data_IF_110156873423
#
_entry.id   IF_110156873423
#
_cell.length_a   1.000
_cell.length_b   1.000
_cell.length_c   1.000
_cell.angle_alpha   90.00
_cell.angle_beta   90.00
_cell.angle_gamma   90.00
#
_symmetry.space_group_name_H-M   'P 1'
#
loop_
_entity.id
_entity.type
_entity.pdbx_description
1 polymer ?
#
# COMPACT_ATOMS: atom_id res chain seq x y z
N UNK A 1 20.32 -18.89 -17.74
CA UNK A 1 21.38 -17.91 -16.82
C UNK A 1 20.56 -17.85 -15.83
N UNK A 2 21.46 -17.38 -14.87
CA UNK A 2 21.10 -17.58 -13.31
C UNK A 2 19.99 -16.63 -12.47
N UNK A 3 19.23 -16.68 -12.58
CA UNK A 3 17.92 -15.26 -11.90
C UNK A 3 19.05 -14.16 -11.03
N UNK A 4 18.58 -13.09 -11.14
CA UNK A 4 19.23 -12.07 -10.67
C UNK A 4 19.27 -12.45 -9.34
N UNK A 5 19.76 -11.95 -8.42
CA UNK A 5 19.89 -11.62 -6.86
C UNK A 5 19.31 -10.83 -6.35
N UNK A 6 18.38 -9.89 -7.16
CA UNK A 6 17.32 -9.19 -6.56
C UNK A 6 16.72 -9.22 -7.99
N UNK A 7 15.49 -7.83 -7.65
CA UNK A 7 14.45 -7.59 -8.87
C UNK A 7 14.25 -6.31 -8.43
N UNK A 8 14.03 -5.29 -9.26
CA UNK A 8 12.97 -4.41 -9.17
C UNK A 8 11.38 -4.26 -9.58
N UNK A 9 10.36 -4.66 -8.96
CA UNK A 9 9.11 -4.64 -9.97
C UNK A 9 8.81 -3.26 -9.89
N UNK A 10 7.99 -2.63 -10.87
CA UNK A 10 7.34 -1.36 -11.33
C UNK A 10 6.11 -2.22 -10.19
N UNK A 11 5.65 -0.96 -9.55
CA UNK A 11 4.30 -0.92 -8.58
C UNK A 11 3.01 -0.73 -9.77
N UNK A 12 3.36 -0.40 -10.85
CA UNK A 12 2.32 0.18 -12.04
C UNK A 12 2.68 -1.47 -13.12
N UNK A 13 1.49 -1.96 -13.09
CA UNK A 13 1.83 -3.33 -13.91
C UNK A 13 0.81 -2.49 -15.15
N UNK A 14 1.49 -2.96 -16.68
CA UNK A 14 1.19 -3.06 -17.77
C UNK A 14 -0.14 -3.33 -17.84
N UNK A 15 -1.23 -2.98 -18.27
CA UNK A 15 -2.46 -3.51 -18.72
C UNK A 15 -2.62 -3.58 -19.91
N UNK A 16 -2.59 -5.51 -20.47
CA UNK A 16 -2.78 -5.87 -21.59
C UNK A 16 -3.88 -4.44 -22.85
N UNK A 17 -3.20 -4.23 -23.77
CA UNK A 17 -4.27 -3.65 -24.38
C UNK A 17 -3.82 -3.91 -26.36
N UNK A 18 -3.49 -3.17 -26.73
CA UNK A 18 -2.94 -3.62 -28.39
C UNK A 18 -1.43 -4.01 -28.71
N UNK A 19 -0.68 -3.51 -27.91
CA UNK A 19 0.59 -3.11 -28.41
C UNK A 19 1.53 -4.15 -26.73
N UNK A 20 0.74 -4.73 -26.25
CA UNK A 20 1.01 -5.89 -25.49
C UNK A 20 0.05 -7.10 -25.06
N UNK A 21 0.89 -8.40 -25.17
CA UNK A 21 -0.57 -9.76 -25.80
C UNK A 21 0.15 -10.97 -24.36
N UNK A 22 -0.59 -10.44 -23.57
CA UNK A 22 -0.23 -11.66 -22.64
C UNK A 22 -0.37 -13.20 -23.73
N UNK A 23 0.31 -14.48 -22.86
CA UNK A 23 0.01 -15.63 -23.67
C UNK A 23 -1.35 -16.11 -23.91
N UNK A 24 -1.68 -16.71 -24.22
CA UNK A 24 -3.56 -17.26 -24.20
C UNK A 24 -4.04 -17.85 -23.11
N UNK A 25 -5.07 -17.05 -22.85
CA UNK A 25 -6.13 -17.68 -21.49
C UNK A 25 -4.88 -17.31 -19.99
N UNK A 26 -4.14 -16.55 -20.10
CA UNK A 26 -3.24 -15.82 -19.32
C UNK A 26 -3.83 -14.84 -18.54
N UNK A 27 -4.03 -14.48 -17.09
CA UNK A 27 -4.45 -12.91 -16.88
C UNK A 27 -2.84 -12.40 -16.36
N UNK A 28 -1.76 -12.71 -16.26
CA UNK A 28 -0.93 -11.87 -15.97
C UNK A 28 0.76 -12.68 -16.56
N UNK A 29 1.35 -11.88 -16.77
CA UNK A 29 3.07 -12.33 -17.26
C UNK A 29 3.46 -11.36 -16.28
N UNK A 30 4.93 -12.14 -15.67
CA UNK A 30 6.03 -11.33 -15.68
C UNK A 30 7.44 -10.87 -16.29
N UNK A 31 7.50 -10.03 -17.21
CA UNK A 31 8.83 -9.62 -17.96
C UNK A 31 9.90 -9.00 -16.59
N UNK A 32 10.51 -10.02 -16.65
CA UNK A 32 11.91 -9.51 -15.79
C UNK A 32 13.08 -9.24 -16.30
N UNK A 33 13.39 -8.14 -15.92
CA UNK A 33 14.89 -7.49 -16.27
C UNK A 33 16.10 -7.54 -15.18
N UNK A 34 16.98 -7.87 -16.23
CA UNK A 34 18.45 -7.87 -15.12
C UNK A 34 18.36 -6.51 -14.27
N UNK A 35 18.66 -6.44 -13.30
CA UNK A 35 18.98 -4.89 -12.57
C UNK A 35 20.33 -3.94 -12.85
N UNK A 36 20.61 -3.16 -12.74
CA UNK A 36 18.96 -1.97 -12.44
C UNK A 36 17.80 -1.75 -13.35
N UNK A 37 17.81 -2.68 -14.41
CA UNK A 37 16.48 -2.73 -14.99
C UNK A 37 14.86 -3.11 -14.26
N UNK A 38 13.89 -2.36 -14.57
CA UNK A 38 12.78 -2.57 -13.75
C UNK A 38 12.26 -3.79 -14.67
N UNK A 39 11.27 -4.51 -13.93
CA UNK A 39 10.71 -6.04 -14.18
C UNK A 39 9.18 -5.14 -14.22
N UNK A 40 8.27 -5.93 -14.83
CA UNK A 40 7.38 -5.21 -15.85
C UNK A 40 6.44 -6.46 -15.37
N UNK A 41 4.94 -6.27 -14.54
CA UNK A 41 4.39 -7.37 -14.31
C UNK A 41 3.20 -7.02 -15.60
N UNK A 42 2.99 -7.74 -16.63
CA UNK A 42 1.61 -7.29 -17.05
C UNK A 42 -0.03 -8.09 -16.99
N UNK A 43 -0.87 -7.12 -16.96
CA UNK A 43 -1.99 -8.21 -16.38
C UNK A 43 -3.25 -7.88 -17.61
N UNK A 44 -4.36 -8.57 -17.55
CA UNK A 44 -5.34 -8.63 -18.42
C UNK A 44 -6.28 -7.88 -18.25
N UNK A 45 -7.25 -7.73 -19.26
CA UNK A 45 -8.35 -7.23 -19.21
C UNK A 45 -10.02 -7.08 -18.50
N UNK A 46 -9.29 -8.15 -17.73
CA UNK A 46 -9.88 -8.92 -16.46
C UNK A 46 -9.89 -8.44 -15.27
N UNK A 47 -8.43 -7.72 -14.78
CA UNK A 47 -8.32 -7.39 -13.99
C UNK A 47 -8.15 -5.66 -14.04
N UNK A 48 -7.67 -5.29 -14.81
CA UNK A 48 -8.27 -3.72 -14.85
C UNK A 48 -8.68 -3.51 -16.57
N UNK A 49 -10.11 -3.26 -16.84
CA UNK A 49 -10.97 -2.66 -17.82
C UNK A 49 -10.65 -2.14 -18.70
N UNK A 50 -10.49 -2.06 -19.77
CA UNK A 50 -10.47 -0.87 -20.89
C UNK A 50 -11.23 0.55 -20.65
N UNK A 51 -11.96 0.53 -20.02
CA UNK A 51 -12.65 2.03 -20.13
C UNK A 51 -13.22 1.17 -18.37
N UNK A 52 -12.45 3.03 -17.50
CA UNK A 52 -12.67 2.85 -16.13
C UNK A 52 -13.83 3.81 -15.30
N UNK A 53 -14.25 3.28 -14.09
CA UNK A 53 -14.95 4.52 -14.19
C UNK A 53 -14.73 5.98 -13.68
N UNK A 54 -15.08 6.83 -14.10
CA UNK A 54 -15.00 8.22 -14.31
C UNK A 54 -14.76 8.87 -12.83
N UNK A 55 -15.77 8.27 -11.96
CA UNK A 55 -15.48 9.00 -10.60
C UNK A 55 -14.18 7.84 -9.72
N UNK A 56 -13.77 6.34 -10.42
CA UNK A 56 -12.77 5.63 -9.25
C UNK A 56 -11.46 6.77 -9.14
N UNK A 57 -10.99 6.46 -7.36
CA UNK A 57 -10.29 7.00 -6.92
C UNK A 57 -8.64 6.60 -8.20
N UNK A 58 -8.76 5.36 -8.14
CA UNK A 58 -7.43 5.12 -9.38
C UNK A 58 -8.11 4.62 -10.68
N UNK A 59 -7.50 5.11 -11.40
CA UNK A 59 -7.29 4.94 -13.26
C UNK A 59 -6.65 3.86 -13.48
N UNK A 60 -5.84 3.35 -12.82
CA UNK A 60 -4.77 2.41 -13.44
C UNK A 60 -4.45 1.36 -12.33
N UNK A 61 -3.99 -0.04 -12.40
CA UNK A 61 -3.62 -0.85 -11.90
C UNK A 61 -2.63 -0.48 -11.22
N UNK A 62 -2.39 -0.75 -9.22
CA UNK A 62 -0.72 -1.12 -9.12
C UNK A 62 -1.10 -1.75 -7.97
N UNK A 63 0.57 -2.40 -7.37
CA UNK A 63 0.55 -3.27 -6.68
C UNK A 63 0.82 -2.79 -4.94
N UNK A 64 -0.16 -3.03 -4.39
CA UNK A 64 -0.63 -3.43 -2.53
C UNK A 64 0.98 -3.71 -2.23
N UNK A 65 0.99 -4.93 -2.25
CA UNK A 65 1.92 -6.20 -1.68
C UNK A 65 2.40 -7.42 -2.19
N UNK A 66 3.59 -8.39 -1.98
CA UNK A 66 4.21 -9.36 -2.71
C UNK A 66 4.03 -10.65 -1.51
N UNK A 67 3.85 -11.58 -2.35
CA UNK A 67 4.64 -13.03 -1.33
C UNK A 67 5.56 -13.05 -2.78
N UNK A 68 7.21 -13.10 -2.36
CA UNK A 68 7.74 -12.96 -3.62
C UNK A 68 8.44 -14.78 -2.98
N UNK A 69 7.93 -15.41 -2.19
CA UNK A 69 8.41 -17.19 -1.78
C UNK A 69 6.85 -17.64 -2.67
N UNK A 70 6.06 -17.15 -2.24
CA UNK A 70 5.29 -18.18 -3.65
C UNK A 70 5.20 -17.66 -5.08
N UNK A 71 5.15 -16.64 -5.52
CA UNK A 71 4.96 -15.27 -6.47
C UNK A 71 3.61 -15.05 -6.60
N UNK A 72 3.00 -14.73 -5.47
CA UNK A 72 1.74 -14.25 -5.33
C UNK A 72 2.24 -12.72 -5.44
N UNK A 73 1.30 -11.53 -6.16
CA UNK A 73 1.32 -10.00 -5.95
C UNK A 73 -0.47 -9.59 -6.11
N UNK A 74 -0.18 -9.17 -5.06
CA UNK A 74 -1.71 -8.40 -4.71
C UNK A 74 -1.50 -6.73 -5.16
N UNK A 75 -2.75 -6.68 -6.46
CA UNK A 75 -3.19 -5.49 -7.27
C UNK A 75 -4.41 -5.03 -6.29
N UNK A 76 -4.23 -3.66 -6.29
CA UNK A 76 -5.53 -3.11 -6.81
C UNK A 76 -5.77 -2.37 -8.25
N UNK A 77 -7.19 -2.64 -8.26
CA UNK A 77 -7.31 -2.19 -9.56
C UNK A 77 -8.84 -1.03 -9.87
N UNK A 78 -8.90 -0.55 -11.07
CA UNK A 78 -9.77 0.38 -10.83
C UNK A 78 -11.03 -0.39 -11.15
N UNK A 79 -12.40 0.49 -10.79
CA UNK A 79 -13.62 -0.86 -11.07
C UNK A 79 -13.98 -0.44 -12.27
N UNK A 80 -14.73 -1.34 -13.64
CA UNK A 80 -15.66 -1.27 -14.79
C UNK A 80 -16.85 0.37 -14.42
N UNK A 81 -17.09 1.20 -15.10
CA UNK A 81 -17.83 1.87 -14.90
C UNK A 81 -19.51 1.51 -14.52
N UNK A 82 -19.51 2.04 -13.60
CA UNK A 82 -21.16 1.63 -12.65
C UNK A 82 -22.22 2.01 -13.64
N UNK A 83 -23.34 1.42 -13.15
CA UNK A 83 -24.66 1.62 -14.16
C UNK A 83 -25.18 2.91 -13.64
N UNK A 84 -24.94 3.96 -14.45
CA UNK A 84 -25.26 5.16 -14.46
C UNK A 84 -25.68 5.87 -13.01
N UNK A 85 -24.79 5.62 -12.08
CA UNK A 85 -24.77 6.42 -10.92
C UNK A 85 -24.37 8.50 -11.70
N UNK A 86 -25.32 8.83 -12.11
CA UNK A 86 -25.21 9.83 -12.16
C UNK A 86 -25.09 11.42 -11.15
N UNK A 87 -24.98 10.26 -9.92
CA UNK A 87 -25.00 11.20 -8.61
C UNK A 87 -26.43 11.88 -8.17
N UNK A 88 -26.52 12.38 -6.94
CA UNK A 88 -27.68 13.16 -6.83
C UNK A 88 -27.05 14.85 -7.03
N UNK A 89 -28.22 15.86 -7.79
CA UNK A 89 -27.94 16.70 -8.42
C UNK A 89 -28.34 17.44 -7.16
N UNK A 90 -27.53 18.64 -6.52
CA UNK A 90 -27.77 19.52 -4.64
C UNK A 90 -27.07 20.35 -5.61
N UNK A 91 -28.31 21.85 -5.38
CA UNK A 91 -28.15 23.19 -5.57
C UNK A 91 -27.28 23.85 -4.37
N UNK A 92 -26.60 24.99 -4.16
CA UNK A 92 -26.71 25.71 -3.46
C UNK A 92 -26.26 26.99 -3.87
N UNK A 93 -27.03 28.46 -3.34
CA UNK A 93 -26.54 29.49 -3.49
C UNK A 93 -25.80 30.42 -2.92
N UNK A 94 -24.69 30.60 -4.06
CA UNK A 94 -23.30 31.12 -3.06
C UNK A 94 -23.93 32.98 -2.65
N UNK A 95 -22.84 33.34 -2.06
CA UNK A 95 -22.75 34.26 -1.16
C UNK A 95 -23.30 35.39 -2.42
N UNK A 96 -23.02 35.87 -3.46
CA UNK A 96 -23.12 36.56 -4.45
C UNK A 96 -24.70 35.98 -5.04
N UNK A 97 -25.40 35.40 -4.89
CA UNK A 97 -26.95 34.78 -4.89
C UNK A 97 -27.06 34.00 -6.14
N UNK A 98 -26.13 33.28 -6.67
CA UNK A 98 -26.00 32.50 -7.41
C UNK A 98 -26.05 31.28 -7.45
N UNK A 99 -26.93 30.89 -8.12
CA UNK A 99 -26.64 28.73 -7.89
C UNK A 99 -25.73 28.38 -8.46
N UNK A 100 -25.86 27.48 -7.55
CA UNK A 100 -24.36 26.28 -7.99
C UNK A 100 -24.88 25.36 -7.72
N UNK A 101 -24.41 24.38 -8.61
CA UNK A 101 -24.76 22.91 -8.66
C UNK A 101 -23.73 21.97 -8.56
N UNK A 102 -23.71 21.10 -7.66
CA UNK A 102 -22.75 19.67 -7.64
C UNK A 102 -23.44 18.51 -7.45
N UNK A 103 -22.81 17.22 -7.90
CA UNK A 103 -23.11 15.87 -8.29
C UNK A 103 -22.60 15.56 -7.08
N UNK A 104 -23.28 14.88 -6.23
CA UNK A 104 -22.87 13.51 -4.92
C UNK A 104 -23.31 12.32 -5.30
N UNK A 105 -22.25 11.46 -5.61
CA UNK A 105 -22.13 10.28 -6.13
C UNK A 105 -21.70 8.99 -5.21
N UNK A 106 -21.28 7.92 -5.26
CA UNK A 106 -20.98 6.87 -4.28
C UNK A 106 -19.56 6.98 -4.75
N UNK A 107 -18.55 7.25 -4.42
CA UNK A 107 -17.28 7.07 -5.25
C UNK A 107 -17.26 4.95 -5.69
N UNK A 108 -16.76 4.77 -6.25
CA UNK A 108 -16.63 3.49 -6.83
C UNK A 108 -15.71 2.54 -5.76
N UNK A 109 -16.15 1.51 -5.55
CA UNK A 109 -14.70 0.61 -4.76
C UNK A 109 -13.87 0.46 -5.70
N UNK A 110 -12.26 0.40 -5.83
CA UNK A 110 -11.46 -0.54 -6.58
C UNK A 110 -12.05 -1.98 -5.97
N UNK A 111 -10.97 -2.44 -6.84
CA UNK A 111 -11.63 -4.08 -7.04
C UNK A 111 -9.65 -4.38 -6.68
N UNK A 112 -9.82 -5.23 -6.08
CA UNK A 112 -8.88 -6.01 -5.77
C UNK A 112 -8.19 -7.73 -6.18
N UNK A 113 -7.45 -7.83 -6.87
CA UNK A 113 -6.83 -9.70 -7.40
C UNK A 113 -5.80 -9.82 -6.56
N UNK A 114 -5.62 -10.74 -6.23
CA UNK A 114 -4.67 -11.56 -5.94
C UNK A 114 -4.25 -12.36 -7.20
N UNK A 115 -2.82 -12.20 -8.04
CA UNK A 115 -1.84 -12.41 -9.15
C UNK A 115 -1.23 -13.79 -8.49
N UNK A 116 -1.51 -14.89 -9.17
CA UNK A 116 -0.23 -16.25 -9.18
C UNK A 116 0.42 -16.27 -10.14
N UNK A 117 1.64 -15.71 -9.96
CA UNK A 117 2.86 -15.52 -11.42
C UNK A 117 3.11 -16.54 -12.46
N UNK A 118 3.06 -17.71 -11.38
CA UNK A 118 3.61 -18.96 -12.14
C UNK A 118 2.04 -19.94 -12.41
N UNK A 119 1.02 -19.54 -12.13
CA UNK A 119 -0.01 -20.11 -12.72
C UNK A 119 -0.86 -19.30 -13.75
N UNK A 120 0.19 -17.95 -13.72
CA UNK A 120 -0.55 -16.78 -14.77
C UNK A 120 -1.88 -16.50 -14.70
N UNK A 121 -2.57 -16.50 -13.22
CA UNK A 121 -3.99 -16.68 -13.24
C UNK A 121 -4.31 -15.40 -12.47
N UNK A 122 -4.97 -14.47 -12.42
CA UNK A 122 -5.53 -13.43 -11.16
C UNK A 122 -7.06 -13.87 -10.57
N UNK A 123 -6.95 -13.84 -9.49
CA UNK A 123 -8.56 -14.01 -8.51
C UNK A 123 -8.73 -12.74 -8.17
N UNK A 124 -10.23 -12.68 -8.48
CA UNK A 124 -10.56 -11.40 -7.31
C UNK A 124 -10.97 -11.92 -6.03
N UNK A 125 -10.55 -11.08 -5.56
CA UNK A 125 -10.68 -10.53 -3.96
C UNK A 125 -12.00 -9.74 -3.34
N UNK A 126 -13.44 -10.71 -3.08
CA UNK A 126 -14.59 -10.00 -3.21
C UNK A 126 -14.40 -9.03 -1.76
N UNK A 127 -15.04 -7.67 -1.87
CA UNK A 127 -15.35 -6.77 -1.23
C UNK A 127 -15.81 -7.26 0.19
N UNK A 128 -15.03 -7.12 1.48
CA UNK A 128 -15.66 -7.11 2.68
C UNK A 128 -16.92 -6.58 2.92
N UNK A 129 -17.62 -6.98 3.65
CA UNK A 129 -18.85 -6.21 4.53
C UNK A 129 -18.42 -4.68 5.17
N UNK A 130 -17.36 -4.95 5.55
CA UNK A 130 -16.36 -3.71 6.42
C UNK A 130 -15.59 -2.96 5.21
N UNK A 131 -15.62 -1.51 5.31
CA UNK A 131 -14.55 -1.07 4.40
C UNK A 131 -13.46 -1.48 4.91
N UNK A 132 -12.48 -1.60 3.54
CA UNK A 132 -10.91 -1.81 3.52
C UNK A 132 -10.55 -0.07 3.89
N UNK A 133 -10.08 -0.02 4.83
CA UNK A 133 -9.96 1.96 5.26
C UNK A 133 -8.63 2.67 4.43
N UNK A 134 -7.55 1.61 4.36
CA UNK A 134 -6.09 2.22 4.08
C UNK A 134 -5.49 1.80 3.09
N UNK A 135 -6.27 0.47 2.34
CA UNK A 135 -5.30 -0.27 1.19
C UNK A 135 -3.99 -1.02 1.86
N UNK A 136 -3.98 -1.14 3.40
CA UNK A 136 -3.07 -1.42 4.14
C UNK A 136 -3.18 -3.00 3.83
N UNK A 137 -3.48 -3.57 2.79
CA UNK A 137 -3.74 -4.76 2.80
C UNK A 137 -2.29 -5.78 2.37
N UNK A 138 -1.78 -6.87 3.14
CA UNK A 138 -0.75 -7.75 2.77
C UNK A 138 -1.34 -8.90 1.98
N UNK A 139 0.01 -9.74 1.11
CA UNK A 139 -1.14 -10.88 1.14
C UNK A 139 0.59 -12.09 1.57
N UNK A 140 -0.25 -13.27 1.55
CA UNK A 140 0.95 -13.88 2.41
C UNK A 140 0.36 -15.89 1.62
N UNK A 141 1.09 -16.69 1.01
CA UNK A 141 1.18 -17.96 1.14
C UNK A 141 0.86 -18.61 1.87
N UNK A 142 -0.40 -19.68 2.12
CA UNK A 142 -0.17 -20.69 2.78
C UNK A 142 0.76 -21.49 3.59
N UNK A 143 0.77 -21.74 4.87
CA UNK A 143 2.01 -22.98 4.98
C UNK A 143 1.48 -24.27 4.74
N UNK A 144 2.53 -25.14 3.76
CA UNK A 144 2.27 -26.09 3.81
C UNK A 144 1.94 -26.51 2.17
N UNK A 145 2.08 -26.08 1.44
CA UNK A 145 2.51 -26.20 -0.28
C UNK A 145 1.67 -26.58 -1.31
N UNK A 146 0.41 -26.36 -0.81
CA UNK A 146 -1.31 -26.32 -1.97
C UNK A 146 -0.79 -24.89 -2.97
N UNK A 147 -0.56 -25.18 -3.84
CA UNK A 147 -0.03 -24.29 -4.91
C UNK A 147 -1.65 -23.41 -5.07
N UNK A 148 -1.69 -22.35 -4.56
CA UNK A 148 -2.73 -21.21 -4.62
C UNK A 148 -3.90 -21.05 -3.77
N UNK A 149 -3.15 -22.08 -2.27
CA UNK A 149 -3.84 -21.07 -1.43
C UNK A 149 -2.67 -19.76 -0.78
N UNK A 150 -4.06 -18.47 -0.44
CA UNK A 150 -3.31 -17.84 0.43
C UNK A 150 -4.33 -16.88 1.26
N UNK A 151 -4.06 -16.05 2.19
CA UNK A 151 -4.17 -14.73 2.54
C UNK A 151 -4.17 -13.89 2.17
N UNK A 152 -5.37 -13.28 2.26
CA UNK A 152 -5.08 -11.59 1.95
C UNK A 152 -5.57 -10.54 3.86
N UNK A 153 -4.78 -9.78 3.88
CA UNK A 153 -5.09 -9.07 5.35
C UNK A 153 -5.10 -7.87 5.53
N UNK A 154 -5.88 -7.16 5.82
CA UNK A 154 -5.78 -5.56 6.77
C UNK A 154 -5.69 -5.90 8.43
N UNK A 155 -4.96 -5.17 9.15
CA UNK A 155 -4.65 -4.21 10.62
C UNK A 155 -5.57 -3.16 10.47
N UNK A 156 -6.91 -3.43 10.93
CA UNK A 156 -7.31 -2.14 11.27
C UNK A 156 -7.81 -1.89 12.51
N UNK A 157 -7.39 -0.50 12.71
CA UNK A 157 -7.63 -0.31 14.47
C UNK A 157 -8.57 1.00 14.31
N UNK A 158 -8.47 1.62 15.55
CA UNK A 158 -9.56 2.75 16.22
C UNK A 158 -8.31 3.29 17.20
N UNK A 159 -8.22 4.98 16.67
CA UNK A 159 -7.13 5.35 17.85
C UNK A 159 -7.85 5.70 19.35
N UNK A 160 -6.68 5.52 20.55
CA UNK A 160 -6.75 5.09 21.55
C UNK A 160 -7.80 3.85 22.24
N UNK A 161 -7.92 3.06 20.93
CA UNK A 161 -8.24 1.28 21.37
C UNK A 161 -7.20 0.89 21.42
N UNK A 162 -6.98 -0.08 22.96
CA UNK A 162 -6.02 -1.15 23.05
C UNK A 162 -5.82 -2.35 22.08
N UNK A 163 -7.20 -2.52 21.88
CA UNK A 163 -7.62 -3.73 20.63
C UNK A 163 -7.74 -3.59 19.10
N UNK A 164 -7.16 -3.99 18.18
CA UNK A 164 -7.28 -3.96 16.83
C UNK A 164 -8.22 -5.14 16.24
N UNK A 165 -7.90 -5.18 15.07
CA UNK A 165 -8.69 -6.19 14.34
C UNK A 165 -8.14 -6.34 13.32
N UNK A 166 -7.73 -7.64 12.71
CA UNK A 166 -7.22 -8.29 11.57
C UNK A 166 -8.11 -8.53 10.72
N UNK A 167 -8.56 -8.35 9.74
CA UNK A 167 -9.97 -8.69 8.56
C UNK A 167 -8.57 -9.20 7.60
N UNK A 168 -9.13 -10.60 7.62
CA UNK A 168 -8.59 -11.41 6.66
C UNK A 168 -9.36 -12.06 6.13
N UNK A 169 -9.15 -12.68 4.39
CA UNK A 169 -9.54 -13.15 3.41
C UNK A 169 -9.15 -14.67 3.53
N UNK A 170 -9.55 -15.30 3.42
CA UNK A 170 -8.98 -16.85 3.05
C UNK A 170 -9.41 -17.41 1.50
N UNK A 171 -8.24 -17.51 0.74
CA UNK A 171 -8.74 -18.13 -0.32
C UNK A 171 -9.28 -19.65 -0.32
N UNK A 172 -8.92 -20.18 0.78
CA UNK A 172 -9.64 -21.27 1.13
C UNK A 172 -11.05 -21.33 0.82
N UNK A 173 -11.80 -20.74 1.89
CA UNK A 173 -12.77 -20.30 2.33
C UNK A 173 -13.78 -19.70 1.42
N UNK A 174 -12.97 -18.76 0.58
CA UNK A 174 -13.83 -17.75 0.01
C UNK A 174 -14.50 -16.62 0.61
N UNK A 175 -14.26 -16.85 2.00
CA UNK A 175 -14.66 -15.74 3.43
C UNK A 175 -13.48 -14.70 3.84
N UNK A 176 -14.68 -13.40 4.10
CA UNK A 176 -13.64 -12.68 4.98
C UNK A 176 -14.05 -12.85 6.47
N UNK A 177 -13.01 -12.83 7.18
CA UNK A 177 -13.12 -13.17 9.38
C UNK A 177 -12.26 -12.58 9.82
N UNK A 178 -12.81 -12.14 10.86
CA UNK A 178 -12.48 -11.05 11.75
C UNK A 178 -11.58 -11.66 13.04
N UNK A 179 -10.51 -11.58 13.26
CA UNK A 179 -9.57 -11.87 14.25
C UNK A 179 -9.33 -10.48 15.14
N UNK A 180 -9.96 -10.67 16.43
CA UNK A 180 -9.47 -9.45 17.49
C UNK A 180 -7.52 -9.66 18.09
N UNK A 181 -7.36 -8.77 17.58
CA UNK A 181 -5.84 -8.47 17.96
C UNK A 181 -5.27 -7.53 19.45
N UNK A 182 -4.20 -7.06 19.62
CA UNK A 182 -4.11 -6.17 20.62
C UNK A 182 -3.40 -5.10 19.37
N UNK A 183 -3.32 -4.11 20.00
CA UNK A 183 -3.09 -2.90 19.41
C UNK A 183 -1.88 -2.35 19.98
N UNK A 184 -0.44 -2.53 19.63
CA UNK A 184 0.42 -2.25 20.28
C UNK A 184 1.12 -1.23 21.38
N UNK A 185 0.28 0.32 20.21
CA UNK A 185 0.63 1.91 20.44
C UNK A 185 -1.14 2.52 20.37
N UNK A 186 -1.82 2.37 21.29
CA UNK A 186 -2.95 2.59 21.08
C UNK A 186 -3.45 4.57 20.99
N UNK A 187 -2.52 5.34 21.22
CA UNK A 187 -2.22 6.26 20.99
C UNK A 187 -1.75 6.75 19.54
N UNK A 188 -0.95 5.87 19.19
CA UNK A 188 -1.07 5.61 17.80
C UNK A 188 -1.96 5.80 16.21
N UNK A 189 -2.08 7.05 15.45
CA UNK A 189 -2.31 6.90 14.22
C UNK A 189 -1.83 6.20 13.30
N UNK A 190 -1.36 4.94 13.09
CA UNK A 190 -1.14 3.95 12.08
C UNK A 190 -1.09 4.74 10.53
N UNK A 191 0.44 4.24 9.74
CA UNK A 191 0.40 4.62 8.65
C UNK A 191 1.31 4.12 8.14
N UNK A 192 0.81 3.03 7.07
CA UNK A 192 1.63 1.66 6.86
C UNK A 192 2.23 2.50 5.57
N UNK A 193 3.45 2.37 4.83
CA UNK A 193 4.08 2.69 3.37
C UNK A 193 4.44 1.25 2.82
N UNK A 194 4.54 0.19 3.65
CA UNK A 194 4.94 -1.16 2.70
C UNK A 194 4.24 -2.13 3.71
N UNK A 195 3.59 -3.41 3.30
CA UNK A 195 3.28 -4.36 3.87
C UNK A 195 3.92 -5.62 3.50
N UNK A 196 5.05 -6.22 3.98
CA UNK A 196 5.52 -7.76 3.41
C UNK A 196 5.77 -8.65 4.29
N UNK A 197 5.27 -9.78 3.34
CA UNK A 197 5.28 -11.03 3.80
C UNK A 197 6.61 -11.57 3.29
N UNK A 198 6.92 -12.06 4.84
CA UNK A 198 8.48 -12.78 5.22
C UNK A 198 8.31 -13.64 6.56
N UNK A 199 9.02 -15.14 5.67
CA UNK A 199 9.16 -16.46 6.99
C UNK A 199 7.76 -16.46 7.73
N UNK A 200 6.48 -16.65 6.73
CA UNK A 200 5.54 -16.93 7.82
C UNK A 200 4.53 -16.01 8.66
N UNK A 201 4.88 -14.72 8.62
CA UNK A 201 4.58 -13.44 9.07
C UNK A 201 4.19 -12.65 7.68
N UNK A 202 3.11 -11.49 8.00
CA UNK A 202 2.77 -10.46 7.68
C UNK A 202 3.38 -9.19 8.44
N UNK A 203 4.32 -8.09 8.13
CA UNK A 203 4.64 -7.15 8.75
C UNK A 203 4.32 -5.64 7.63
N UNK A 204 3.83 -5.24 8.66
CA UNK A 204 3.27 -3.89 8.30
C UNK A 204 4.12 -2.57 8.46
N UNK A 205 4.88 -1.65 7.84
CA UNK A 205 5.78 -1.14 8.08
C UNK A 205 5.37 0.39 8.19
N UNK A 206 5.27 1.04 9.42
CA UNK A 206 5.18 2.50 9.39
C UNK A 206 6.76 3.06 9.93
N UNK A 207 7.01 4.11 9.41
CA UNK A 207 8.33 4.64 8.89
C UNK A 207 8.39 5.61 9.97
N UNK A 208 7.43 6.11 10.33
CA UNK A 208 7.64 6.54 11.68
C UNK A 208 8.08 6.24 13.12
N UNK A 209 7.13 4.74 13.12
CA UNK A 209 6.98 4.31 14.50
C UNK A 209 7.74 2.83 14.30
N UNK A 210 7.47 2.43 13.30
CA UNK A 210 8.35 1.05 13.19
C UNK A 210 7.41 -0.13 12.93
N UNK A 211 7.64 -1.50 13.04
CA UNK A 211 6.95 -2.76 12.55
C UNK A 211 6.09 -3.00 13.33
N UNK A 212 4.95 -3.88 12.43
CA UNK A 212 4.33 -4.50 13.36
C UNK A 212 3.83 -5.66 12.51
N UNK A 213 4.15 -6.77 13.10
CA UNK A 213 4.33 -8.22 12.69
C UNK A 213 3.10 -9.77 13.21
N UNK A 214 2.65 -10.06 12.60
CA UNK A 214 2.28 -11.33 13.10
C UNK A 214 1.82 -12.95 11.99
N UNK A 215 1.88 -13.42 12.52
CA UNK A 215 1.60 -14.94 11.75
C UNK A 215 -0.27 -14.96 11.62
N UNK A 216 -0.79 -14.44 10.65
CA UNK A 216 -2.17 -14.55 10.61
C UNK A 216 -3.01 -15.66 10.19
N UNK A 217 -1.94 -16.81 9.83
CA UNK A 217 -3.49 -17.96 9.86
C UNK A 217 -3.23 -18.56 11.43
N UNK A 218 -2.71 -18.55 12.47
CA UNK A 218 -2.86 -18.80 13.55
C UNK A 218 -4.38 -18.46 14.50
N UNK A 219 -5.01 -19.26 14.74
CA UNK A 219 -6.65 -18.76 15.15
C UNK A 219 -7.03 -17.29 16.18
N UNK A 220 -5.38 -16.94 17.11
CA UNK A 220 -5.29 -16.54 18.19
C UNK A 220 -3.90 -15.44 17.94
N UNK A 221 -4.18 -14.89 16.83
CA UNK A 221 -2.71 -13.86 16.35
C UNK A 221 -2.74 -12.91 17.39
N UNK A 222 -1.47 -12.47 17.48
CA UNK A 222 -0.91 -11.38 18.37
C UNK A 222 -0.05 -10.61 17.77
N UNK A 223 -0.20 -9.28 17.61
CA UNK A 223 0.28 -8.14 17.13
C UNK A 223 2.05 -8.17 17.91
N UNK A 224 2.79 -8.21 17.12
CA UNK A 224 4.53 -7.92 17.85
C UNK A 224 4.64 -6.63 17.17
N UNK A 225 5.72 -5.92 17.99
CA UNK A 225 6.01 -4.68 17.68
C UNK A 225 7.47 -4.42 17.98
N UNK A 226 8.25 -4.03 16.51
CA UNK A 226 9.72 -3.52 16.87
C UNK A 226 9.44 -1.94 16.40
N UNK A 227 10.10 -1.17 17.81
CA UNK A 227 10.02 -0.02 17.45
C UNK A 227 11.38 0.52 16.73
N UNK A 228 11.11 1.34 15.55
CA UNK A 228 11.86 2.17 14.71
C UNK A 228 13.06 3.20 15.54
N UNK A 229 14.35 3.29 15.48
CA UNK A 229 15.29 4.02 16.14
C UNK A 229 14.91 5.61 16.49
N UNK A 230 14.23 5.96 17.33
CA UNK A 230 14.10 7.40 17.85
C UNK A 230 15.25 8.15 17.08
N UNK A 231 14.72 9.19 16.65
CA UNK A 231 15.51 10.30 15.50
C UNK A 231 15.14 11.19 16.56
N UNK A 232 16.31 12.31 17.22
CA UNK A 232 16.24 13.57 17.84
C UNK A 232 15.43 14.37 16.73
N UNK A 233 14.32 14.86 17.01
CA UNK A 233 13.86 16.07 16.25
C UNK A 233 14.03 17.27 16.28
N UNK A 234 14.42 17.80 15.07
CA UNK A 234 14.45 19.18 14.84
C UNK A 234 13.34 20.06 15.43
N UNK A 235 13.98 21.30 16.21
CA UNK A 235 12.54 21.90 17.30
C UNK A 235 11.75 22.62 16.10
N UNK A 236 12.24 22.65 14.63
CA UNK A 236 11.87 23.14 13.49
C UNK A 236 11.58 22.42 12.98
N UNK A 237 9.64 22.22 12.74
CA UNK A 237 8.68 21.36 11.53
C UNK A 237 8.14 22.81 10.78
N UNK A 238 8.71 23.33 10.10
CA UNK A 238 7.84 24.20 9.52
C UNK A 238 6.52 24.30 8.74
N UNK A 239 5.98 23.28 8.93
CA UNK A 239 4.58 22.70 8.61
C UNK A 239 3.49 23.84 9.77
N UNK A 240 2.29 23.98 9.14
CA UNK A 240 0.77 24.90 9.59
C UNK A 240 0.89 24.00 10.81
N UNK A 241 1.00 23.02 11.54
CA UNK A 241 0.90 22.81 12.66
C UNK A 241 2.20 22.67 13.32
N UNK A 242 2.87 23.94 13.98
CA UNK A 242 4.09 24.05 14.76
C UNK A 242 3.49 23.57 16.15
N UNK A 243 4.47 22.67 16.70
CA UNK A 243 4.45 22.11 18.23
C UNK A 243 3.75 20.74 17.84
N UNK A 244 3.26 20.18 17.01
CA UNK A 244 2.18 18.81 16.67
C UNK A 244 3.36 17.72 16.87
N UNK A 245 3.79 17.03 18.03
CA UNK A 245 4.32 15.43 18.29
C UNK A 245 4.35 14.77 16.92
N UNK A 246 3.07 14.26 16.45
CA UNK A 246 2.76 13.22 15.47
C UNK A 246 3.10 14.10 13.55
N UNK A 247 3.06 15.38 13.87
CA UNK A 247 3.07 15.52 12.90
C UNK A 247 5.00 15.57 12.18
N UNK A 248 5.47 15.93 13.11
CA UNK A 248 6.89 16.24 13.59
C UNK A 248 7.80 14.53 13.37
N UNK A 249 7.22 13.92 14.02
CA UNK A 249 7.55 12.40 13.35
C UNK A 249 6.72 11.92 11.96
N UNK A 250 5.38 12.90 11.74
CA UNK A 250 5.28 12.11 10.61
C UNK A 250 6.74 12.59 8.86
N UNK A 251 7.32 14.36 8.68
CA UNK A 251 7.75 14.59 8.66
C UNK A 251 9.48 13.95 8.90
N UNK A 252 9.91 12.66 9.97
CA UNK A 252 10.45 12.14 9.62
C UNK A 252 10.33 11.09 8.64
N UNK A 253 9.53 10.57 8.79
CA UNK A 253 9.07 9.04 7.81
C UNK A 253 9.04 8.68 6.82
N UNK A 254 8.98 10.78 6.29
CA UNK A 254 8.89 10.80 4.66
C UNK A 254 10.46 10.83 4.43
N UNK A 255 11.51 10.88 5.09
CA UNK A 255 12.91 10.48 5.40
C UNK A 255 13.59 9.62 5.20
N UNK A 256 12.14 8.17 5.68
CA UNK A 256 12.92 7.09 6.16
C UNK A 256 12.68 5.93 5.30
N UNK A 257 13.67 4.99 4.84
CA UNK A 257 12.68 3.74 3.84
C UNK A 257 13.18 2.57 4.50
N UNK A 258 12.22 2.06 5.46
CA UNK A 258 12.51 0.64 5.61
C UNK A 258 11.96 -0.98 4.55
N UNK A 259 12.90 -1.38 4.60
CA UNK A 259 12.79 -2.25 3.44
C UNK A 259 13.43 -3.41 3.99
N UNK A 260 12.99 -4.88 3.39
CA UNK A 260 13.21 -6.21 3.88
C UNK A 260 14.36 -6.20 3.00
N UNK A 261 15.80 -6.90 3.78
CA UNK A 261 17.10 -7.36 2.47
C UNK A 261 18.00 -8.39 3.19
N UNK A 262 17.65 -9.11 2.42
CA UNK A 262 18.42 -10.30 3.17
C UNK A 262 18.28 -11.19 4.01
N UNK A 263 16.41 -11.56 4.44
CA UNK A 263 16.00 -11.82 5.43
C UNK A 263 16.12 -10.90 6.85
N UNK A 264 16.30 -9.31 6.54
CA UNK A 264 16.69 -7.89 7.74
C UNK A 264 16.40 -6.87 6.88
N UNK A 265 14.90 -6.49 8.27
CA UNK A 265 14.28 -5.38 7.79
C UNK A 265 15.64 -3.88 8.00
N UNK A 266 16.00 -3.29 6.91
CA UNK A 266 17.11 -2.45 7.21
C UNK A 266 16.35 -0.86 7.00
N UNK A 267 16.37 -0.15 7.98
CA UNK A 267 16.13 1.80 7.82
C UNK A 267 17.37 2.59 7.18
N UNK A 268 16.83 2.91 6.53
CA UNK A 268 17.67 4.02 5.78
C UNK A 268 16.96 5.26 6.55
N UNK A 269 18.22 5.96 6.38
CA UNK A 269 17.38 7.66 7.21
C UNK A 269 18.14 8.79 5.75
N UNK A 270 17.54 9.32 4.97
CA UNK A 270 17.72 10.26 4.03
C UNK A 270 18.19 11.64 5.18
N UNK A 271 19.42 11.88 5.23
CA UNK A 271 19.61 13.40 5.67
C UNK A 271 19.36 14.48 4.70
N UNK A 272 18.52 15.61 5.13
CA UNK A 272 18.58 16.63 4.17
C UNK A 272 19.89 17.10 4.37
N UNK A 273 20.44 17.70 2.96
CA UNK A 273 21.39 18.19 2.75
C UNK A 273 21.56 19.55 2.83
N UNK A 274 21.66 20.10 4.11
CA UNK A 274 21.43 22.17 4.51
C UNK A 274 23.15 22.14 3.46
N UNK A 275 22.90 22.66 2.73
CA UNK A 275 24.26 22.92 2.48
C UNK A 275 24.05 24.31 2.75
N UNK A 276 24.52 24.72 4.08
CA UNK A 276 25.25 25.86 4.78
C UNK A 276 26.15 26.46 3.60
N UNK A 277 25.83 27.09 2.28
CA UNK A 277 26.42 28.33 1.67
C UNK A 277 26.94 29.33 3.14
N UNK A 278 28.14 29.26 3.42
CA UNK A 278 28.61 30.14 3.86
C UNK A 278 29.13 30.91 2.73
N UNK A 279 28.14 32.18 2.10
CA UNK A 279 28.74 33.52 1.77
C UNK A 279 29.18 34.02 3.11
N UNK A 280 30.87 33.87 2.86
CA UNK A 280 31.53 34.88 3.68
C UNK A 280 31.80 36.07 2.26
N UNK A 281 30.47 37.01 2.93
CA UNK A 281 30.82 38.39 2.47
C UNK A 281 31.78 39.27 3.27
N UNK A 282 32.90 39.30 2.84
CA UNK A 282 33.83 40.24 2.89
C UNK A 282 33.51 41.75 2.72
N UNK A 283 32.65 42.26 3.99
CA UNK A 283 32.91 44.32 3.85
C UNK A 283 34.41 44.61 4.21
N UNK A 284 34.87 45.19 3.13
CA UNK A 284 35.88 45.98 2.75
C UNK A 284 35.37 47.12 2.78
N UNK A 285 35.68 47.77 4.81
CA UNK A 285 35.29 49.37 5.03
C UNK A 285 36.03 49.59 3.92
N UNK A 286 35.93 50.50 3.08
CA UNK A 286 37.07 51.73 2.43
C UNK A 286 36.77 52.71 4.01
N UNK A 287 38.12 52.85 4.11
CA UNK A 287 38.37 54.36 4.56
C UNK A 287 39.45 55.43 3.55
#
# INVERSE_FOLDING_TARGET
>A
MAPPSWVILSCEPRVCGDDTVLPQGADVALSLAAPPRVAVLSVSRRVSPAEVDPCARCKSPFVLALDPSAGLVLLVAPPPPSPDDSGDLRSWTDRDGNERTFRVSLIPRPLYFVCDVAAATASHVPDPERLIFNNDLGVIAAPGGGRGSYMVVEFQFIVSGDEATLLRFSSETGLWEKKRVNNPLPRWIWRFFDVVSHAGKLCWVDTAAGLLFCDPFVDEPHMEYVPLPRVDLPPEHNGDCRGCGYCAERALASRRYVQLSDGKFRCVDMGSCKRRCYYQGHHAHAG
#
